data_IF_971120711485
#
_entry.id   IF_971120711485
#
_cell.length_a   1.000
_cell.length_b   1.000
_cell.length_c   1.000
_cell.angle_alpha   90.00
_cell.angle_beta   90.00
_cell.angle_gamma   90.00
#
_symmetry.space_group_name_H-M   'P 1'
#
loop_
_entity.id
_entity.type
_entity.pdbx_description
1 polymer ?
#
# COMPACT_ATOMS: atom_id res chain seq x y z
N UNK A 1 -8.60 -18.22 -22.53
CA UNK A 1 -8.33 -17.54 -21.02
C UNK A 1 -7.87 -16.37 -21.20
N UNK A 2 -8.31 -15.33 -20.55
CA UNK A 2 -7.71 -13.65 -20.34
C UNK A 2 -7.07 -13.80 -19.05
N UNK A 3 -5.60 -13.66 -18.93
CA UNK A 3 -4.99 -13.01 -17.71
C UNK A 3 -5.20 -11.64 -17.17
N UNK A 4 -5.54 -10.68 -17.82
CA UNK A 4 -6.18 -9.30 -17.13
C UNK A 4 -6.90 -9.00 -15.98
N UNK A 5 -6.76 -8.62 -14.93
CA UNK A 5 -7.43 -8.28 -13.98
C UNK A 5 -7.92 -6.56 -13.69
N UNK A 6 -9.19 -6.04 -13.75
CA UNK A 6 -9.24 -4.87 -13.50
C UNK A 6 -9.12 -4.40 -12.30
N UNK A 7 -8.21 -3.16 -11.86
CA UNK A 7 -7.64 -2.31 -11.18
C UNK A 7 -8.91 -1.46 -10.81
N UNK A 8 -9.24 -1.74 -9.40
CA UNK A 8 -10.16 -0.41 -8.69
C UNK A 8 -9.64 0.43 -8.07
N UNK A 9 -9.45 1.85 -8.43
CA UNK A 9 -8.94 3.22 -8.09
C UNK A 9 -9.40 3.56 -7.28
N UNK A 10 -10.64 3.53 -6.58
CA UNK A 10 -11.40 3.88 -5.56
C UNK A 10 -11.93 3.10 -4.25
N UNK A 11 -10.74 2.23 -3.99
CA UNK A 11 -11.44 1.40 -2.47
C UNK A 11 -12.33 1.83 -2.02
N UNK A 12 -13.68 1.13 -1.52
CA UNK A 12 -14.42 1.31 -0.26
C UNK A 12 -14.26 1.36 1.06
N UNK A 13 -13.16 0.75 1.56
CA UNK A 13 -12.81 -0.20 2.90
C UNK A 13 -11.52 0.89 3.28
N UNK A 14 -11.56 1.14 4.31
CA UNK A 14 -10.56 1.48 5.37
C UNK A 14 -9.37 1.39 5.16
N UNK A 15 -8.25 2.31 4.87
CA UNK A 15 -6.91 2.10 4.74
C UNK A 15 -5.74 1.72 6.09
N UNK A 16 -4.89 0.76 6.15
CA UNK A 16 -4.26 0.97 6.77
C UNK A 16 -3.53 2.47 7.05
N UNK A 17 -3.15 2.25 8.41
CA UNK A 17 -2.66 3.66 8.61
C UNK A 17 -1.29 3.43 9.50
N UNK A 18 -0.43 4.58 8.80
CA UNK A 18 0.96 3.83 9.85
C UNK A 18 1.20 5.35 9.67
N UNK A 19 2.85 5.80 10.31
CA UNK A 19 3.42 6.77 10.19
C UNK A 19 4.79 6.41 9.59
N UNK A 20 5.88 7.60 9.47
CA UNK A 20 7.70 7.16 9.06
C UNK A 20 7.63 6.91 10.74
N UNK A 21 8.54 6.08 10.86
CA UNK A 21 9.63 5.43 11.99
C UNK A 21 10.21 7.07 12.59
N UNK A 22 10.32 7.27 13.52
CA UNK A 22 10.29 8.72 14.21
C UNK A 22 12.32 9.39 13.92
N UNK A 23 12.97 7.90 13.91
CA UNK A 23 14.48 8.59 13.44
C UNK A 23 14.53 9.03 11.70
N UNK A 24 13.48 8.33 10.98
CA UNK A 24 13.19 8.74 9.42
C UNK A 24 12.58 10.40 9.12
N UNK A 25 12.24 10.83 10.57
CA UNK A 25 11.11 12.09 9.91
C UNK A 25 12.30 13.04 10.15
N UNK A 26 12.40 13.66 8.93
CA UNK A 26 13.01 14.92 8.76
C UNK A 26 11.96 16.62 9.02
N UNK A 27 10.77 16.66 8.40
CA UNK A 27 10.00 17.44 8.61
C UNK A 27 8.65 17.22 8.46
N UNK A 28 8.06 18.32 8.91
CA UNK A 28 6.87 17.78 9.50
C UNK A 28 5.99 16.23 10.19
N UNK A 29 4.76 16.10 10.02
CA UNK A 29 4.24 15.03 10.76
C UNK A 29 3.31 14.57 9.52
N UNK A 30 4.28 13.64 8.53
CA UNK A 30 3.06 13.44 7.51
C UNK A 30 2.71 11.83 8.16
N UNK A 31 1.70 11.38 7.78
CA UNK A 31 0.29 10.35 8.16
C UNK A 31 0.49 9.03 6.52
N UNK A 32 0.41 8.06 6.56
CA UNK A 32 0.22 7.34 5.60
C UNK A 32 -0.64 6.84 5.61
N UNK A 33 -1.49 6.38 4.33
CA UNK A 33 -2.62 5.59 3.87
C UNK A 33 -2.20 4.88 2.85
N UNK A 34 -2.54 3.29 3.45
CA UNK A 34 -1.95 2.18 2.24
C UNK A 34 -3.56 1.51 2.18
N UNK A 35 -3.86 1.19 1.26
CA UNK A 35 -4.84 0.23 0.42
C UNK A 35 -4.49 -0.65 -0.70
N UNK A 36 -4.07 -1.99 0.37
CA UNK A 36 -3.38 -3.38 -0.49
C UNK A 36 -4.79 -3.91 -1.12
N UNK A 37 -4.59 -3.82 -2.46
CA UNK A 37 -5.69 -4.75 -3.30
C UNK A 37 -5.43 -5.57 -3.82
N UNK A 38 -4.13 -6.28 -4.00
CA UNK A 38 -3.35 -7.76 -4.46
C UNK A 38 -2.46 -7.97 -3.89
N UNK A 39 -1.97 -8.92 -3.37
CA UNK A 39 -1.36 -9.71 -3.21
C UNK A 39 -0.66 -11.40 -3.76
N UNK A 40 0.43 -11.25 -4.34
CA UNK A 40 0.52 -12.59 -4.87
C UNK A 40 0.97 -13.90 -3.61
N UNK A 41 0.38 -14.86 -4.39
CA UNK A 41 -0.25 -15.60 -3.97
C UNK A 41 1.14 -16.57 -3.59
N UNK A 42 1.42 -17.05 -2.30
CA UNK A 42 2.42 -17.85 -1.58
C UNK A 42 3.33 -19.06 -2.83
N UNK A 43 2.39 -19.50 -3.85
CA UNK A 43 2.76 -20.58 -4.27
C UNK A 43 3.32 -20.08 -5.55
N UNK A 44 3.78 -19.14 -5.55
CA UNK A 44 4.42 -18.73 -6.65
C UNK A 44 5.80 -18.20 -6.34
N UNK A 45 6.25 -17.85 -5.49
CA UNK A 45 7.25 -17.13 -4.74
C UNK A 45 7.31 -17.31 -2.95
N UNK A 46 7.87 -17.30 -2.43
CA UNK A 46 8.17 -17.32 -1.51
C UNK A 46 7.18 -16.03 -0.43
N UNK A 47 6.45 -16.18 0.15
CA UNK A 47 5.01 -15.74 0.86
C UNK A 47 5.13 -14.28 0.58
N UNK A 48 4.32 -13.45 -0.41
CA UNK A 48 3.82 -12.28 -0.29
C UNK A 48 4.31 -10.94 -0.31
N UNK A 49 5.93 -11.61 -1.18
CA UNK A 49 6.62 -10.78 -1.59
C UNK A 49 6.30 -9.69 -2.97
N UNK A 50 4.79 -9.98 -3.71
CA UNK A 50 4.87 -8.35 -4.44
C UNK A 50 3.27 -8.10 -3.60
N UNK A 51 3.26 -6.76 -3.39
CA UNK A 51 1.76 -6.32 -3.37
C UNK A 51 1.72 -5.07 -3.65
N UNK A 52 0.34 -5.01 -4.31
CA UNK A 52 -0.27 -3.99 -5.08
C UNK A 52 -1.02 -3.14 -4.45
N UNK A 53 -1.28 -2.08 -4.96
CA UNK A 53 -2.48 -1.02 -3.80
C UNK A 53 -2.46 0.23 -4.15
N UNK A 54 -3.10 1.08 -3.62
CA UNK A 54 -2.90 2.77 -3.18
C UNK A 54 -2.05 3.08 -2.42
N UNK A 55 -1.10 4.39 -2.40
CA UNK A 55 -0.69 4.61 -1.24
C UNK A 55 -0.80 6.42 -1.05
N UNK A 56 -0.88 6.77 -0.08
CA UNK A 56 -1.20 8.23 0.23
C UNK A 56 -0.40 8.84 1.28
N UNK A 57 0.03 9.89 1.18
CA UNK A 57 0.71 10.47 2.26
C UNK A 57 0.67 11.49 2.38
N UNK A 58 0.18 12.51 3.54
CA UNK A 58 0.30 14.17 4.09
C UNK A 58 1.41 14.35 3.65
N UNK A 59 1.58 16.17 4.06
CA UNK A 59 2.22 17.09 3.59
C UNK A 59 3.53 16.40 5.01
N UNK A 60 4.86 16.69 4.28
CA UNK A 60 5.89 15.68 5.11
C UNK A 60 7.30 15.47 4.58
N UNK A 61 8.17 14.86 5.34
CA UNK A 61 9.18 14.21 4.45
C UNK A 61 9.96 13.23 6.38
#
# INVERSE_FOLDING_TARGET
MTNLVPLTLSPTFAPNESNPLPERRVEGNPVFRTWELDSALAESGKWGSVRTGIWEATPGT
#
